data_IF_109886819407
#
_entry.id   IF_109886819407
#
_cell.length_a   1.000
_cell.length_b   1.000
_cell.length_c   1.000
_cell.angle_alpha   90.00
_cell.angle_beta   90.00
_cell.angle_gamma   90.00
#
_symmetry.space_group_name_H-M   'P 1'
#
loop_
_entity.id
_entity.type
_entity.pdbx_description
1 polymer ?
#
# COMPACT_ATOMS: atom_id res chain seq x y z
N UNK A 1 1.92 -50.21 36.36
CA UNK A 1 2.06 -50.40 37.27
C UNK A 1 0.60 -49.93 38.13
N UNK A 2 0.65 -50.44 39.26
CA UNK A 2 -0.70 -49.38 39.79
C UNK A 2 -0.66 -48.04 39.97
N UNK A 3 -1.37 -47.31 40.80
CA UNK A 3 -2.81 -46.98 41.27
C UNK A 3 -3.52 -45.64 41.25
N UNK A 4 -4.94 -45.49 40.98
CA UNK A 4 -5.55 -44.66 41.88
C UNK A 4 -5.45 -43.00 41.17
N UNK A 5 -6.66 -42.40 40.48
CA UNK A 5 -7.97 -42.21 40.83
C UNK A 5 -7.90 -41.98 42.37
N UNK A 6 -9.19 -40.41 42.90
CA UNK A 6 -9.88 -40.10 42.54
C UNK A 6 -10.76 -38.88 42.94
N UNK A 7 -11.83 -38.52 42.56
CA UNK A 7 -12.72 -37.40 43.22
C UNK A 7 -12.55 -36.05 43.50
N UNK A 8 -13.22 -35.11 43.87
CA UNK A 8 -15.17 -35.19 43.97
C UNK A 8 -15.23 -33.38 43.04
N UNK A 9 -16.64 -33.33 42.17
CA UNK A 9 -17.09 -31.90 42.23
C UNK A 9 -17.86 -31.58 43.43
N UNK A 10 -18.12 -30.15 43.49
CA UNK A 10 -19.11 -29.31 43.23
C UNK A 10 -20.16 -28.81 44.51
N UNK A 11 -21.13 -28.06 44.56
CA UNK A 11 -22.25 -27.63 44.83
C UNK A 11 -22.07 -26.28 45.90
N UNK A 12 -22.77 -25.58 45.97
CA UNK A 12 -23.73 -24.72 45.13
C UNK A 12 -24.54 -23.59 46.03
N UNK A 13 -24.53 -22.31 45.13
CA UNK A 13 -25.60 -20.97 45.85
C UNK A 13 -25.64 -20.96 47.09
N UNK A 14 -25.36 -19.48 47.58
CA UNK A 14 -26.45 -18.33 48.46
C UNK A 14 -25.35 -17.16 48.18
N UNK A 15 -25.99 -16.10 47.69
CA UNK A 15 -26.99 -15.44 47.56
C UNK A 15 -27.87 -14.44 48.45
N UNK A 16 -27.30 -13.45 48.16
CA UNK A 16 -28.25 -12.45 48.95
C UNK A 16 -27.76 -10.78 48.28
N UNK A 17 -28.71 -10.15 48.26
CA UNK A 17 -28.64 -8.73 47.50
C UNK A 17 -28.28 -7.67 48.67
N UNK A 18 -27.68 -6.34 47.98
CA UNK A 18 -27.78 -5.27 48.45
C UNK A 18 -26.70 -3.98 48.11
N UNK A 19 -26.81 -3.39 47.19
CA UNK A 19 -25.89 -1.63 47.11
C UNK A 19 -26.45 -1.14 48.10
N UNK A 20 -26.31 0.61 48.96
CA UNK A 20 -25.08 1.44 47.81
C UNK A 20 -24.61 2.44 48.58
N UNK A 21 -23.12 3.16 48.56
CA UNK A 21 -22.69 4.30 48.67
C UNK A 21 -21.43 4.74 49.44
N UNK A 22 -21.13 5.67 49.10
CA UNK A 22 -19.99 6.38 49.30
C UNK A 22 -19.23 6.25 50.75
N UNK A 23 -18.14 7.08 50.80
CA UNK A 23 -16.78 8.11 49.87
C UNK A 23 -15.92 8.33 50.54
N UNK A 24 -14.85 8.11 49.99
CA UNK A 24 -13.74 9.42 50.41
C UNK A 24 -12.65 8.76 51.43
N UNK A 25 -11.42 9.33 50.67
CA UNK A 25 -10.44 9.34 51.86
C UNK A 25 -9.10 8.17 52.03
N UNK A 26 -8.10 8.13 52.60
CA UNK A 26 -6.94 9.07 51.90
C UNK A 26 -5.51 8.13 51.97
N UNK A 27 -4.47 8.74 51.75
CA UNK A 27 -3.16 8.72 51.31
C UNK A 27 -2.68 7.01 51.71
N UNK A 28 -1.52 6.49 51.15
CA UNK A 28 -0.48 6.25 51.70
C UNK A 28 0.76 5.66 51.14
N UNK A 29 2.12 6.39 51.76
CA UNK A 29 3.34 6.62 51.06
C UNK A 29 4.16 5.30 50.63
N UNK A 30 4.97 5.32 49.94
CA UNK A 30 5.88 3.93 49.58
C UNK A 30 7.36 4.53 49.26
N UNK A 31 8.32 4.67 49.75
CA UNK A 31 9.66 5.15 49.61
C UNK A 31 10.66 4.01 50.41
N UNK A 32 11.52 3.40 49.99
CA UNK A 32 12.82 2.38 50.20
C UNK A 32 13.40 1.52 49.57
N UNK A 33 14.35 1.65 48.72
CA UNK A 33 15.87 1.74 49.32
C UNK A 33 16.04 0.60 50.30
N UNK A 34 16.90 -0.27 49.93
CA UNK A 34 18.19 -0.61 49.09
C UNK A 34 18.75 -1.88 48.93
N UNK A 35 19.52 -2.24 48.54
CA UNK A 35 21.22 -1.99 47.59
C UNK A 35 22.21 -3.32 47.66
N UNK A 36 22.77 -3.11 46.12
CA UNK A 36 23.45 -3.54 45.79
C UNK A 36 23.84 -5.21 45.47
N UNK A 37 24.92 -5.50 43.95
CA UNK A 37 25.99 -4.87 44.23
C UNK A 37 27.14 -5.82 43.40
N UNK A 38 27.38 -5.30 42.40
CA UNK A 38 28.68 -5.90 41.48
C UNK A 38 29.24 -4.78 40.30
N UNK A 39 30.36 -4.36 40.33
CA UNK A 39 31.28 -3.99 39.33
C UNK A 39 31.95 -4.69 38.62
N UNK A 40 32.50 -4.69 37.17
CA UNK A 40 34.00 -4.35 37.02
C UNK A 40 33.97 -3.09 35.54
N UNK A 41 35.14 -2.84 35.19
CA UNK A 41 35.03 -1.71 34.86
C UNK A 41 35.72 -1.73 32.68
N UNK A 42 35.59 -0.72 32.25
CA UNK A 42 36.43 -0.49 31.00
C UNK A 42 36.13 0.34 29.83
N UNK A 43 35.23 1.32 30.28
CA UNK A 43 36.22 2.61 29.41
C UNK A 43 36.53 2.26 27.94
N UNK A 44 36.67 3.51 26.98
CA UNK A 44 35.89 4.79 26.74
C UNK A 44 35.83 4.35 25.17
N UNK A 45 34.83 6.00 25.03
CA UNK A 45 34.22 6.91 25.06
C UNK A 45 33.23 7.12 24.04
N UNK A 46 32.02 8.07 23.71
CA UNK A 46 31.56 8.85 24.71
C UNK A 46 29.75 8.78 24.25
N UNK A 47 29.28 9.41 25.58
CA UNK A 47 27.89 9.08 25.31
C UNK A 47 27.61 10.77 25.36
N UNK A 48 26.19 11.28 24.46
CA UNK A 48 25.00 11.30 25.17
C UNK A 48 23.72 11.64 23.75
N UNK A 49 22.71 10.59 24.00
CA UNK A 49 21.29 10.61 23.70
C UNK A 49 20.87 11.57 24.88
N UNK A 50 19.55 12.24 24.29
CA UNK A 50 18.54 12.58 25.39
C UNK A 50 17.33 12.74 24.05
N UNK A 51 16.24 12.55 24.90
CA UNK A 51 14.95 12.37 24.44
C UNK A 51 14.26 13.55 24.50
N UNK A 52 13.75 14.10 23.52
CA UNK A 52 12.15 14.75 23.78
C UNK A 52 11.26 14.64 22.78
N UNK A 53 10.10 13.98 23.63
CA UNK A 53 8.54 13.62 23.33
C UNK A 53 8.11 15.04 23.76
N UNK A 54 7.13 15.52 22.53
CA UNK A 54 6.80 16.64 22.88
C UNK A 54 5.17 15.87 22.66
N UNK A 55 4.19 16.12 24.03
CA UNK A 55 3.17 16.28 23.53
C UNK A 55 2.09 17.52 24.33
N UNK A 56 1.76 18.32 23.86
CA UNK A 56 0.81 19.03 23.75
C UNK A 56 -0.22 18.91 24.55
N UNK A 57 -0.78 19.43 25.78
CA UNK A 57 -2.29 20.15 26.10
C UNK A 57 -2.61 21.55 26.23
N UNK A 58 -3.32 21.78 26.57
CA UNK A 58 -3.95 23.21 26.19
C UNK A 58 -4.39 23.70 27.72
N UNK A 59 -3.68 25.06 28.03
CA UNK A 59 -4.59 25.60 29.20
C UNK A 59 -3.49 27.47 28.38
N UNK A 60 -5.10 28.54 28.90
CA UNK A 60 -4.33 29.69 28.68
C UNK A 60 -4.08 30.62 30.42
N UNK A 61 -3.28 31.39 30.65
CA UNK A 61 -3.46 32.74 30.86
C UNK A 61 -2.16 33.36 31.13
N UNK A 62 -1.73 34.85 31.05
CA UNK A 62 -0.77 35.18 31.04
C UNK A 62 -0.48 35.95 32.45
N UNK A 63 0.28 37.05 32.58
CA UNK A 63 1.78 36.95 32.11
C UNK A 63 2.85 37.56 33.25
N UNK A 64 4.20 37.83 32.98
CA UNK A 64 5.13 38.24 33.69
C UNK A 64 6.50 37.93 34.05
N UNK A 65 7.42 38.78 33.57
CA UNK A 65 8.99 38.83 33.57
C UNK A 65 9.99 38.13 33.06
N UNK A 66 10.53 38.78 31.47
CA UNK A 66 11.72 39.35 30.88
C UNK A 66 12.48 37.96 30.84
N UNK A 67 12.78 37.44 29.51
CA UNK A 67 14.38 37.65 29.11
C UNK A 67 15.02 36.58 29.39
N UNK A 68 15.51 36.12 28.45
CA UNK A 68 16.40 35.49 27.59
C UNK A 68 16.40 34.87 26.47
N UNK A 69 16.40 35.24 25.44
CA UNK A 69 16.16 34.54 24.03
C UNK A 69 17.46 34.29 23.10
N UNK A 70 17.79 33.18 23.09
CA UNK A 70 18.60 32.29 22.61
C UNK A 70 17.68 32.45 21.00
N UNK A 71 18.39 33.78 20.50
CA UNK A 71 18.09 33.34 19.18
C UNK A 71 19.04 32.65 17.69
N UNK A 72 19.09 31.23 17.77
CA UNK A 72 19.54 30.51 16.52
C UNK A 72 19.20 31.18 15.59
N UNK A 73 20.07 31.72 14.84
CA UNK A 73 19.32 32.31 13.42
C UNK A 73 19.38 30.49 12.12
N UNK A 74 18.25 30.59 11.45
CA UNK A 74 17.94 29.95 11.07
C UNK A 74 19.33 28.98 9.98
N UNK A 75 20.12 29.88 9.51
CA UNK A 75 21.15 29.41 8.97
C UNK A 75 21.97 28.03 9.96
N UNK A 76 21.93 28.08 11.08
CA UNK A 76 22.91 27.27 12.27
C UNK A 76 22.10 25.50 11.68
N UNK A 77 20.87 25.54 11.73
CA UNK A 77 19.88 24.57 11.50
C UNK A 77 20.39 24.02 9.83
N UNK A 78 20.28 24.61 8.79
CA UNK A 78 21.21 24.58 7.76
C UNK A 78 22.17 24.03 7.64
N UNK A 79 23.15 24.20 8.67
CA UNK A 79 24.92 23.99 8.34
C UNK A 79 24.44 22.55 9.38
N UNK A 80 23.92 22.59 10.66
CA UNK A 80 23.91 21.17 11.02
C UNK A 80 23.12 19.74 10.33
N UNK A 81 21.91 20.34 9.02
CA UNK A 81 21.37 19.45 8.26
C UNK A 81 22.27 19.03 7.21
N UNK A 82 23.14 19.83 6.62
CA UNK A 82 24.36 19.52 6.02
C UNK A 82 25.23 18.64 6.04
N UNK A 83 25.40 18.68 7.69
CA UNK A 83 26.69 17.76 8.11
C UNK A 83 26.32 16.06 8.26
N UNK A 84 25.29 15.75 7.66
CA UNK A 84 24.50 14.43 7.67
C UNK A 84 24.20 14.40 6.48
N UNK A 85 24.66 14.81 5.65
CA UNK A 85 24.65 14.20 4.33
C UNK A 85 25.78 13.52 3.75
N UNK A 86 26.04 12.19 3.24
CA UNK A 86 27.03 11.47 3.01
C UNK A 86 27.25 12.25 1.47
N UNK A 87 28.89 12.25 1.85
CA UNK A 87 29.30 12.97 0.47
C UNK A 87 29.63 12.21 -0.41
N UNK A 88 28.84 12.70 -1.78
CA UNK A 88 29.08 11.84 -2.98
C UNK A 88 28.54 10.24 -3.44
N UNK A 89 27.19 10.10 -2.98
CA UNK A 89 26.79 8.51 -3.77
C UNK A 89 26.95 8.14 -4.89
N UNK A 90 27.87 7.04 -5.32
CA UNK A 90 28.45 7.06 -6.52
C UNK A 90 27.10 5.89 -7.13
N UNK A 91 26.59 6.33 -8.41
CA UNK A 91 25.45 5.87 -9.07
C UNK A 91 25.42 4.85 -9.94
N UNK A 92 25.30 3.43 -10.20
CA UNK A 92 25.16 2.63 -11.40
C UNK A 92 24.18 2.57 -11.62
N UNK A 93 23.88 2.50 -13.04
CA UNK A 93 22.69 2.16 -13.94
C UNK A 93 22.40 0.85 -14.49
N UNK A 94 21.80 0.22 -14.22
CA UNK A 94 21.24 -1.44 -14.65
C UNK A 94 19.53 -1.67 -15.21
N UNK A 95 19.16 -2.80 -15.88
CA UNK A 95 17.93 -3.15 -15.71
C UNK A 95 17.82 -3.74 -14.46
N UNK A 96 16.62 -4.20 -14.29
CA UNK A 96 16.36 -5.00 -12.84
C UNK A 96 16.71 -6.55 -12.96
N UNK A 97 16.72 -7.08 -14.38
CA UNK A 97 17.11 -8.07 -14.69
C UNK A 97 18.79 -8.64 -14.87
N UNK A 98 19.04 -7.50 -14.95
CA UNK A 98 21.23 -7.30 -15.00
C UNK A 98 21.48 -7.43 -13.50
N UNK A 99 20.59 -7.20 -12.17
CA UNK A 99 21.15 -7.46 -10.95
C UNK A 99 21.51 -8.80 -10.82
N UNK A 100 21.94 -9.17 -10.16
CA UNK A 100 23.14 -10.34 -9.58
C UNK A 100 22.43 -10.99 -8.42
N UNK A 101 22.96 -12.20 -8.19
CA UNK A 101 22.24 -12.80 -7.20
C UNK A 101 22.56 -12.14 -5.23
N UNK A 102 24.00 -11.37 -5.28
CA UNK A 102 24.30 -10.47 -4.38
C UNK A 102 23.39 -9.26 -3.89
N UNK A 103 23.33 -8.53 -4.78
CA UNK A 103 22.55 -7.63 -5.03
C UNK A 103 21.20 -7.78 -5.04
N UNK A 104 20.40 -8.70 -5.14
CA UNK A 104 19.13 -8.90 -4.77
C UNK A 104 18.68 -9.74 -3.69
N UNK A 105 20.20 -10.18 -3.20
CA UNK A 105 20.18 -10.78 -1.59
C UNK A 105 19.99 -9.62 -0.58
N UNK A 106 20.63 -8.65 -1.26
CA UNK A 106 20.88 -7.34 -0.22
C UNK A 106 19.27 -6.47 -0.20
N UNK A 107 19.11 -6.48 -1.37
CA UNK A 107 17.59 -5.46 -1.70
C UNK A 107 16.73 -6.54 -0.44
N UNK A 108 16.46 -7.60 -1.16
CA UNK A 108 15.30 -8.48 0.01
C UNK A 108 15.85 -8.18 1.39
N UNK A 109 16.75 -8.46 1.93
CA UNK A 109 17.50 -8.01 3.42
C UNK A 109 17.19 -6.96 3.90
N UNK A 110 17.05 -5.43 3.07
CA UNK A 110 16.46 -4.11 3.80
C UNK A 110 14.54 -4.34 3.69
N UNK A 111 14.13 -5.17 2.92
CA UNK A 111 12.86 -5.07 2.24
C UNK A 111 12.04 -6.16 3.65
N UNK A 112 13.29 -7.04 4.55
CA UNK A 112 13.38 -7.60 5.58
C UNK A 112 13.24 -6.65 6.76
N UNK A 113 14.73 -5.50 6.98
CA UNK A 113 14.73 -5.10 8.36
C UNK A 113 13.69 -4.03 8.25
N UNK A 114 13.07 -3.78 7.23
CA UNK A 114 12.35 -2.46 7.71
C UNK A 114 10.66 -2.68 6.91
N UNK A 115 9.73 -2.73 7.69
CA UNK A 115 8.17 -2.82 7.36
C UNK A 115 7.48 -2.10 6.84
N UNK A 116 8.52 -0.84 6.65
CA UNK A 116 7.47 0.23 6.14
C UNK A 116 8.03 -0.39 4.22
N UNK A 117 9.48 -0.61 4.33
CA UNK A 117 9.74 -1.46 2.74
C UNK A 117 9.32 -2.99 2.25
N UNK A 118 8.64 -3.48 3.13
CA UNK A 118 7.96 -5.01 2.75
C UNK A 118 7.05 -5.09 2.03
N UNK A 119 6.40 -3.92 1.05
CA UNK A 119 5.50 -4.20 0.10
C UNK A 119 5.56 -4.96 -1.17
N UNK A 120 4.73 -5.80 -1.32
CA UNK A 120 5.24 -6.49 -2.56
C UNK A 120 5.70 -5.93 -3.44
N UNK A 121 5.21 -4.77 -4.06
CA UNK A 121 5.46 -4.09 -4.72
C UNK A 121 6.71 -3.39 -4.96
N UNK A 122 7.74 -3.69 -4.01
CA UNK A 122 8.93 -3.68 -4.14
C UNK A 122 9.91 -4.58 -3.81
N UNK A 123 9.19 -5.12 -4.43
CA UNK A 123 10.12 -6.53 -4.20
C UNK A 123 11.11 -6.97 -5.78
N UNK A 124 12.18 -7.67 -5.61
CA UNK A 124 12.88 -7.80 -7.00
C UNK A 124 11.94 -8.88 -7.60
N UNK A 125 11.76 -9.44 -7.63
CA UNK A 125 10.58 -10.51 -8.69
C UNK A 125 9.76 -9.29 -9.06
N UNK A 126 9.00 -8.53 -8.44
CA UNK A 126 7.84 -7.02 -9.32
C UNK A 126 8.91 -6.23 -10.15
N UNK A 127 10.15 -6.11 -9.89
CA UNK A 127 11.17 -5.37 -10.57
C UNK A 127 11.25 -5.92 -11.97
N UNK A 128 11.86 -7.07 -11.81
CA UNK A 128 12.35 -8.07 -12.83
C UNK A 128 11.31 -8.40 -13.93
N UNK A 129 9.98 -9.11 -13.45
CA UNK A 129 8.90 -9.25 -14.28
C UNK A 129 8.46 -8.04 -15.10
N UNK A 130 8.54 -6.75 -14.48
CA UNK A 130 8.06 -5.75 -14.84
C UNK A 130 9.26 -5.24 -15.93
N UNK A 131 10.27 -5.20 -15.92
CA UNK A 131 11.67 -4.67 -16.59
C UNK A 131 11.61 -6.01 -18.10
N UNK A 132 11.14 -7.40 -18.00
CA UNK A 132 11.06 -8.26 -19.01
C UNK A 132 9.88 -8.11 -20.33
N UNK A 133 8.65 -6.82 -19.76
CA UNK A 133 7.87 -6.62 -20.74
C UNK A 133 7.78 -5.03 -20.78
N UNK A 134 9.02 -4.16 -20.02
CA UNK A 134 8.80 -2.70 -19.96
C UNK A 134 10.18 -2.10 -20.40
N UNK A 135 10.56 -1.79 -21.83
CA UNK A 135 12.08 -1.51 -21.66
C UNK A 135 12.72 -0.53 -21.19
N UNK A 136 11.67 0.60 -20.30
CA UNK A 136 11.78 1.47 -19.92
C UNK A 136 12.42 1.39 -18.52
N UNK A 137 12.54 0.08 -17.97
CA UNK A 137 12.98 0.33 -16.68
C UNK A 137 14.01 0.10 -15.99
N UNK A 138 14.64 0.43 -15.39
CA UNK A 138 15.88 0.88 -14.37
C UNK A 138 15.54 0.93 -13.17
N UNK A 139 17.08 0.46 -12.51
CA UNK A 139 17.41 0.19 -11.24
C UNK A 139 18.85 1.29 -11.03
N UNK A 140 19.01 2.09 -10.40
CA UNK A 140 19.80 3.13 -9.89
C UNK A 140 20.08 2.27 -8.70
N UNK A 141 21.76 1.96 -9.15
CA UNK A 141 22.00 0.81 -7.33
C UNK A 141 23.27 2.17 -7.13
N UNK A 142 22.88 2.57 -5.66
CA UNK A 142 23.63 3.45 -4.90
C UNK A 142 24.59 2.89 -3.83
N UNK A 143 25.62 3.35 -4.23
CA UNK A 143 27.04 3.06 -3.59
C UNK A 143 27.65 4.29 -2.74
N UNK A 144 27.99 3.92 -1.63
CA UNK A 144 29.16 4.47 -0.72
C UNK A 144 30.55 4.17 -0.34
N UNK A 145 31.46 4.54 -0.85
CA UNK A 145 32.89 4.05 -0.98
C UNK A 145 32.44 2.73 -2.28
N UNK A 146 32.49 1.56 -2.09
CA UNK A 146 32.31 0.18 -2.11
C UNK A 146 31.43 -0.32 -2.09
N UNK A 147 30.44 0.19 -1.20
CA UNK A 147 29.61 -0.80 -0.31
C UNK A 147 28.06 0.03 -1.21
N UNK A 148 27.08 -1.26 -1.68
CA UNK A 148 25.62 -0.65 -1.47
C UNK A 148 25.16 -0.54 -0.75
N UNK A 149 24.39 0.75 -0.97
CA UNK A 149 23.70 1.18 0.17
C UNK A 149 22.10 1.80 0.17
N UNK A 150 22.01 1.40 -1.51
CA UNK A 150 20.45 1.49 -1.77
C UNK A 150 20.11 1.05 -3.16
N UNK A 151 18.94 0.43 -3.53
CA UNK A 151 18.32 0.39 -4.99
C UNK A 151 17.33 1.72 -5.18
N UNK A 152 17.10 2.07 -6.45
CA UNK A 152 16.18 2.87 -6.51
C UNK A 152 15.47 2.67 -8.02
N UNK A 153 14.58 1.64 -8.17
CA UNK A 153 13.76 1.73 -9.13
C UNK A 153 12.71 2.35 -9.89
N UNK A 154 13.46 2.43 -11.27
CA UNK A 154 12.58 3.49 -12.20
C UNK A 154 11.80 3.78 -13.33
N UNK A 155 11.30 4.43 -13.94
CA UNK A 155 11.12 4.20 -15.68
C UNK A 155 11.37 5.22 -16.26
N UNK A 156 12.88 5.12 -17.04
CA UNK A 156 13.64 6.08 -17.98
C UNK A 156 12.54 6.33 -19.01
N UNK A 157 11.67 7.37 -19.35
CA UNK A 157 10.76 8.10 -20.60
C UNK A 157 11.79 9.55 -21.24
N UNK A 158 11.32 9.46 -22.39
CA UNK A 158 11.68 10.27 -23.15
C UNK A 158 11.76 11.81 -22.78
N UNK A 159 12.52 12.28 -23.43
CA UNK A 159 12.73 14.18 -22.75
C UNK A 159 13.22 13.97 -21.08
N UNK A 160 13.51 13.44 -20.56
CA UNK A 160 14.29 13.28 -19.89
C UNK A 160 13.42 12.97 -18.35
N UNK A 161 12.61 12.60 -18.23
CA UNK A 161 11.33 11.95 -17.86
C UNK A 161 11.57 10.69 -17.11
N UNK A 162 11.35 11.08 -15.60
CA UNK A 162 11.49 9.74 -15.27
C UNK A 162 10.11 9.46 -14.34
N UNK A 163 9.64 8.30 -14.14
CA UNK A 163 8.77 7.92 -13.46
C UNK A 163 9.40 6.79 -12.32
N UNK A 164 8.59 6.61 -10.85
CA UNK A 164 8.71 5.52 -10.18
C UNK A 164 8.50 4.06 -11.10
N UNK A 165 8.98 2.91 -10.71
CA UNK A 165 8.85 1.75 -11.40
C UNK A 165 7.26 1.31 -11.36
N UNK A 166 6.80 1.59 -12.39
CA UNK A 166 5.19 0.97 -12.83
C UNK A 166 4.24 1.85 -12.24
N UNK A 167 4.46 2.67 -12.92
CA UNK A 167 3.79 4.23 -12.92
C UNK A 167 2.15 4.23 -12.97
N UNK A 168 0.88 4.14 -11.79
CA UNK A 168 -0.26 3.69 -11.71
C UNK A 168 -0.27 2.46 -11.76
N UNK A 169 0.62 1.25 -11.63
CA UNK A 169 0.10 0.08 -11.28
C UNK A 169 0.95 -0.67 -10.32
N UNK A 170 1.70 0.02 -9.77
CA UNK A 170 2.34 0.11 -8.33
C UNK A 170 1.36 0.90 -7.49
N UNK A 171 0.73 0.29 -6.31
CA UNK A 171 0.41 1.10 -4.62
C UNK A 171 1.56 1.12 -4.20
N UNK A 172 2.62 1.05 -4.18
CA UNK A 172 3.42 1.30 -3.26
C UNK A 172 5.17 1.48 -3.78
N UNK A 173 6.25 2.77 -3.58
CA UNK A 173 6.97 2.89 -4.48
C UNK A 173 7.99 3.41 -3.55
N UNK A 174 9.56 3.36 -3.79
CA UNK A 174 10.35 4.22 -2.55
C UNK A 174 11.63 3.96 -3.17
N UNK A 175 12.70 4.15 -2.38
CA UNK A 175 13.99 3.71 -2.80
C UNK A 175 14.45 2.92 -1.76
N UNK A 176 14.65 1.59 -1.68
CA UNK A 176 15.09 0.61 -0.77
C UNK A 176 16.30 0.41 -0.67
N UNK A 177 16.74 1.28 0.48
CA UNK A 177 18.10 1.22 1.13
C UNK A 177 17.93 0.73 2.75
N UNK A 178 19.57 0.89 3.07
CA UNK A 178 19.87 0.22 4.79
C UNK A 178 19.55 1.53 5.52
N UNK A 179 18.72 0.91 6.79
CA UNK A 179 18.02 1.77 7.78
C UNK A 179 19.32 3.21 7.83
N UNK A 180 18.78 4.01 7.95
CA UNK A 180 19.22 5.74 8.39
C UNK A 180 19.38 6.38 7.13
N UNK A 181 20.16 5.81 6.05
CA UNK A 181 20.36 6.15 4.83
C UNK A 181 19.43 7.15 4.28
N UNK A 182 20.46 8.60 4.03
CA UNK A 182 19.55 9.69 3.55
C UNK A 182 20.65 9.75 2.07
N UNK A 183 19.85 10.53 0.99
CA UNK A 183 20.00 10.62 -0.46
C UNK A 183 19.75 11.85 -0.71
N UNK A 184 20.59 12.73 -1.73
CA UNK A 184 20.13 13.87 -2.34
C UNK A 184 18.78 13.63 -3.46
N UNK A 185 17.63 13.57 -3.23
CA UNK A 185 16.75 13.42 -4.32
C UNK A 185 16.99 14.21 -6.21
N UNK A 186 17.73 15.13 -6.06
CA UNK A 186 18.33 16.08 -7.14
C UNK A 186 19.74 15.53 -7.36
N UNK A 187 20.76 15.33 -6.71
CA UNK A 187 21.78 13.97 -7.07
C UNK A 187 21.15 12.90 -8.01
N UNK A 188 20.36 12.12 -7.18
CA UNK A 188 19.89 10.78 -7.91
C UNK A 188 19.66 10.76 -8.99
N UNK A 189 18.45 11.97 -9.56
CA UNK A 189 18.10 11.87 -10.50
C UNK A 189 18.77 12.67 -11.64
N UNK A 190 19.88 13.65 -11.33
CA UNK A 190 21.27 13.66 -12.07
C UNK A 190 22.06 12.62 -12.31
N UNK A 191 22.19 11.62 -11.98
CA UNK A 191 22.81 10.45 -12.16
C UNK A 191 22.04 9.57 -13.18
N UNK A 192 20.15 9.27 -12.60
CA UNK A 192 19.52 8.67 -13.46
C UNK A 192 19.34 9.35 -14.91
N UNK A 193 20.08 10.69 -15.03
CA UNK A 193 19.89 11.32 -16.33
C UNK A 193 18.10 11.69 -16.11
N UNK A 194 17.91 11.78 -15.16
CA UNK A 194 16.01 12.84 -15.05
C UNK A 194 15.68 13.93 -14.70
N UNK A 195 15.22 14.29 -15.51
CA UNK A 195 15.15 16.01 -15.30
C UNK A 195 13.96 16.03 -14.38
N UNK A 196 12.28 15.51 -14.74
CA UNK A 196 11.45 15.23 -13.45
C UNK A 196 11.06 14.31 -13.39
N UNK A 197 10.87 13.56 -12.20
CA UNK A 197 10.25 12.46 -11.51
C UNK A 197 9.08 12.51 -11.36
N UNK A 198 8.13 11.65 -11.93
CA UNK A 198 6.36 11.75 -11.08
C UNK A 198 6.26 10.79 -10.72
N UNK A 199 5.71 10.26 -9.62
CA UNK A 199 5.39 9.74 -8.50
C UNK A 199 3.48 9.53 -8.00
N UNK A 200 3.46 8.50 -7.46
CA UNK A 200 1.77 8.64 -7.12
C UNK A 200 1.93 7.65 -5.49
N UNK A 201 2.99 7.08 -4.99
CA UNK A 201 3.11 6.17 -3.90
C UNK A 201 4.03 6.08 -3.45
N UNK A 202 4.71 7.25 -3.48
CA UNK A 202 6.21 7.09 -2.71
C UNK A 202 6.05 7.01 -1.27
N UNK A 203 6.64 5.52 -0.58
CA UNK A 203 6.12 5.76 0.92
C UNK A 203 6.44 6.64 1.56
N UNK A 204 5.50 7.12 2.92
CA UNK A 204 5.64 8.50 3.27
C UNK A 204 6.54 9.04 4.37
N UNK A 205 7.37 7.48 5.12
CA UNK A 205 8.32 8.14 5.70
C UNK A 205 9.73 8.94 4.91
N UNK A 206 9.45 8.45 3.30
CA UNK A 206 10.49 9.09 2.84
C UNK A 206 10.49 10.37 2.13
N UNK A 207 9.05 10.83 2.05
CA UNK A 207 8.41 11.87 1.90
C UNK A 207 8.74 13.31 1.66
N UNK A 208 9.86 13.01 2.70
CA UNK A 208 9.94 14.52 3.28
C UNK A 208 11.54 14.55 2.64
N UNK A 209 12.28 13.72 2.12
CA UNK A 209 13.98 13.72 1.39
C UNK A 209 13.11 14.33 0.21
N UNK A 210 11.97 14.03 -0.74
CA UNK A 210 11.62 14.48 -2.05
C UNK A 210 10.69 15.93 -1.74
N UNK A 211 10.15 16.30 -0.82
CA UNK A 211 9.80 17.70 -0.09
C UNK A 211 10.36 18.72 -0.81
N UNK A 212 11.38 19.21 -0.74
CA UNK A 212 12.57 20.36 -0.79
C UNK A 212 13.01 20.52 -2.48
N UNK A 213 12.77 19.52 -3.21
CA UNK A 213 12.86 19.20 -4.79
C UNK A 213 11.87 19.30 -5.24
N UNK A 214 10.63 19.35 -5.07
CA UNK A 214 8.93 19.64 -5.82
C UNK A 214 8.06 19.81 -5.16
N UNK A 215 7.10 19.41 -5.85
CA UNK A 215 5.61 19.26 -5.02
C UNK A 215 5.97 17.58 -4.66
N UNK A 216 5.06 17.58 -3.06
CA UNK A 216 4.84 15.97 -2.51
C UNK A 216 3.10 16.14 -1.69
N UNK A 217 2.32 15.86 -2.08
CA UNK A 217 1.27 15.73 -1.62
C UNK A 217 1.13 14.60 -0.52
N UNK A 218 0.96 14.41 0.92
CA UNK A 218 0.72 13.26 1.38
C UNK A 218 -0.50 12.95 1.73
N UNK A 219 -0.81 11.43 1.63
CA UNK A 219 -2.12 11.13 1.32
C UNK A 219 -2.59 9.39 2.04
N UNK A 220 -3.71 9.49 2.63
CA UNK A 220 -3.95 8.04 3.30
C UNK A 220 -4.03 6.80 2.39
N UNK A 221 -3.50 5.61 2.76
CA UNK A 221 -3.22 4.37 2.31
C UNK A 221 -3.70 4.01 3.19
N UNK A 222 -4.87 3.14 2.81
CA UNK A 222 -5.87 2.91 3.85
C UNK A 222 -5.53 0.69 3.82
N UNK A 223 -5.20 0.77 5.01
CA UNK A 223 -5.11 -0.80 5.79
C UNK A 223 -5.88 -1.37 6.66
N UNK A 224 -5.89 -2.91 6.21
CA UNK A 224 -6.81 -3.82 7.43
C UNK A 224 -5.20 -4.57 8.24
N UNK A 225 -5.16 -3.98 8.95
CA UNK A 225 -4.64 -4.73 10.14
C UNK A 225 -5.22 -5.59 10.69
N UNK A 226 -4.19 -7.09 10.66
CA UNK A 226 -4.67 -8.09 10.89
C UNK A 226 -3.73 -8.81 12.17
N UNK A 227 -3.03 -7.96 13.13
CA UNK A 227 -2.53 -8.46 14.27
C UNK A 227 -3.27 -8.52 14.71
N UNK A 228 -4.02 -8.22 15.10
CA UNK A 228 -5.21 -8.29 16.31
C UNK A 228 -6.27 -9.67 16.09
N UNK A 229 -7.05 -10.15 16.67
CA UNK A 229 -7.90 -11.46 16.23
C UNK A 229 -9.37 -10.68 15.33
N UNK A 230 -9.11 -11.82 14.30
CA UNK A 230 -9.61 -11.40 13.01
C UNK A 230 -11.38 -11.52 13.67
N UNK A 231 -11.72 -11.96 14.37
CA UNK A 231 -13.53 -12.34 14.84
C UNK A 231 -14.18 -11.24 15.66
N UNK A 232 -12.82 -10.55 16.53
CA UNK A 232 -13.07 -9.33 16.86
C UNK A 232 -13.10 -7.79 15.82
N UNK A 233 -12.51 -7.95 15.22
CA UNK A 233 -12.23 -7.08 14.05
C UNK A 233 -13.22 -7.02 13.15
N UNK A 234 -14.02 -8.09 13.10
CA UNK A 234 -14.84 -8.41 11.78
C UNK A 234 -16.22 -7.79 12.89
N UNK A 235 -16.33 -8.11 13.90
CA UNK A 235 -17.72 -7.73 15.12
C UNK A 235 -17.33 -6.03 15.33
N UNK A 236 -15.99 -6.08 15.44
CA UNK A 236 -16.18 -4.41 15.29
C UNK A 236 -16.93 -3.45 14.00
N UNK A 237 -16.12 -3.90 12.63
CA UNK A 237 -16.39 -4.09 11.67
C UNK A 237 -18.08 -3.67 11.19
N UNK A 238 -18.83 -5.06 11.67
CA UNK A 238 -20.23 -5.10 11.85
C UNK A 238 -20.87 -3.50 12.88
N UNK A 239 -20.82 -3.37 13.76
CA UNK A 239 -21.16 -2.45 14.36
C UNK A 239 -20.44 -0.93 13.68
N UNK A 240 -19.66 -0.64 13.52
CA UNK A 240 -19.32 0.48 12.96
C UNK A 240 -19.07 0.97 11.64
N UNK A 241 -19.49 -0.12 10.23
CA UNK A 241 -19.66 0.07 9.46
C UNK A 241 -21.08 -0.72 9.07
N UNK A 242 -22.33 -0.07 8.46
CA UNK A 242 -23.45 -0.51 7.73
C UNK A 242 -22.82 -1.60 6.76
N UNK A 243 -22.20 -1.10 5.86
CA UNK A 243 -22.03 -2.00 4.34
C UNK A 243 -21.17 -3.26 5.00
N UNK A 244 -20.67 -3.61 5.91
CA UNK A 244 -19.89 -4.82 6.35
C UNK A 244 -20.71 -5.24 7.12
N UNK A 245 -21.97 -4.54 7.48
CA UNK A 245 -23.46 -5.63 8.24
C UNK A 245 -24.20 -6.39 7.31
N UNK A 246 -24.41 -5.15 6.28
CA UNK A 246 -24.90 -5.56 5.03
C UNK A 246 -24.07 -6.61 4.34
N UNK A 247 -22.84 -6.73 3.51
CA UNK A 247 -22.52 -7.48 3.12
C UNK A 247 -22.16 -9.27 3.91
N UNK A 248 -22.01 -8.46 5.21
CA UNK A 248 -22.76 -10.00 6.10
C UNK A 248 -23.92 -11.04 6.03
N UNK A 249 -24.77 -9.69 5.79
CA UNK A 249 -26.32 -10.48 5.59
C UNK A 249 -26.53 -10.78 4.57
N UNK A 250 -25.94 -10.47 3.23
CA UNK A 250 -25.94 -10.34 1.62
C UNK A 250 -24.97 -11.61 1.41
N UNK A 251 -24.05 -12.51 2.05
CA UNK A 251 -23.57 -13.32 2.02
C UNK A 251 -24.06 -14.93 1.93
N UNK A 252 -25.28 -14.61 3.31
CA UNK A 252 -26.36 -15.44 3.45
C UNK A 252 -27.66 -15.93 2.70
N UNK A 253 -27.32 -14.50 2.23
CA UNK A 253 -28.80 -14.34 0.95
C UNK A 253 -28.50 -14.98 -0.09
N UNK A 254 -27.12 -14.72 -0.93
CA UNK A 254 -26.21 -15.05 -1.61
C UNK A 254 -26.29 -16.73 -1.54
N UNK A 255 -25.67 -17.36 -0.23
CA UNK A 255 -26.01 -18.96 -0.19
C UNK A 255 -27.02 -19.36 -0.28
N UNK A 256 -28.52 -18.86 0.31
CA UNK A 256 -29.66 -18.99 0.13
C UNK A 256 -30.38 -18.92 -1.06
N UNK A 257 -30.34 -17.99 -2.14
CA UNK A 257 -30.41 -17.79 -3.34
C UNK A 257 -29.77 -18.23 -4.81
N UNK A 258 -28.76 -18.70 -4.65
CA UNK A 258 -27.58 -19.31 -5.58
C UNK A 258 -27.05 -20.55 -5.24
N UNK A 259 -26.58 -20.52 -3.81
CA UNK A 259 -26.27 -22.29 -3.67
C UNK A 259 -25.03 -21.75 -2.57
N UNK A 260 -24.36 -23.17 -2.02
CA UNK A 260 -23.56 -23.18 -1.19
C UNK A 260 -22.24 -22.25 -1.48
N UNK A 261 -21.43 -21.21 -0.49
CA UNK A 261 -20.85 -20.36 -0.51
C UNK A 261 -19.51 -21.13 -0.21
N UNK A 262 -18.43 -21.46 -1.45
CA UNK A 262 -17.15 -22.00 -1.10
C UNK A 262 -15.89 -20.35 -1.46
N UNK A 263 -15.02 -20.31 -0.62
CA UNK A 263 -13.69 -19.80 -0.82
C UNK A 263 -12.77 -20.31 -0.74
N UNK A 264 -12.15 -20.22 -1.87
CA UNK A 264 -10.53 -20.47 -2.22
C UNK A 264 -9.21 -19.33 -2.58
N UNK A 265 -8.50 -19.46 -1.05
CA UNK A 265 -7.88 -18.24 -0.91
C UNK A 265 -6.68 -17.90 -1.56
N UNK A 266 -6.30 -18.96 -2.55
CA UNK A 266 -5.23 -19.25 -3.82
C UNK A 266 -5.26 -20.31 -4.71
N UNK A 267 -6.30 -19.51 -5.63
CA UNK A 267 -6.91 -21.07 -6.87
C UNK A 267 -5.62 -21.11 -7.75
N UNK A 268 -5.49 -21.96 -8.28
CA UNK A 268 -4.26 -22.80 -9.05
C UNK A 268 -5.24 -22.57 -10.62
N UNK A 269 -6.57 -22.75 -10.60
CA UNK A 269 -7.28 -22.46 -11.90
C UNK A 269 -6.87 -21.53 -13.05
N UNK A 270 -6.45 -21.74 -14.27
CA UNK A 270 -6.07 -20.79 -15.21
C UNK A 270 -6.91 -20.13 -15.66
N UNK A 271 -8.38 -20.66 -15.48
CA UNK A 271 -9.85 -20.14 -15.80
C UNK A 271 -10.58 -19.17 -15.07
N UNK A 272 -10.10 -19.27 -13.74
CA UNK A 272 -10.12 -17.76 -12.99
C UNK A 272 -9.28 -16.84 -13.40
N UNK A 273 -8.06 -16.86 -13.39
CA UNK A 273 -7.48 -15.75 -14.22
C UNK A 273 -7.33 -15.54 -15.13
N UNK A 274 -8.00 -16.15 -16.27
CA UNK A 274 -8.64 -15.66 -17.48
C UNK A 274 -9.98 -14.71 -16.60
N UNK A 275 -10.77 -15.45 -16.49
CA UNK A 275 -12.21 -14.93 -16.04
C UNK A 275 -11.62 -13.76 -15.38
N UNK A 276 -11.08 -13.48 -14.54
CA UNK A 276 -10.59 -11.81 -14.04
C UNK A 276 -10.24 -10.97 -14.58
N UNK A 277 -9.28 -11.06 -15.79
CA UNK A 277 -8.68 -10.33 -17.01
C UNK A 277 -9.93 -9.93 -17.71
N UNK A 278 -10.72 -10.98 -17.78
CA UNK A 278 -11.83 -10.24 -18.76
C UNK A 278 -13.12 -9.22 -18.12
N UNK A 279 -12.85 -9.49 -16.61
CA UNK A 279 -13.81 -8.96 -15.95
C UNK A 279 -13.19 -7.50 -15.99
N UNK A 280 -11.93 -7.43 -15.12
CA UNK A 280 -11.11 -6.06 -16.00
C UNK A 280 -11.44 -5.02 -16.94
N UNK A 281 -11.21 -5.99 -18.04
CA UNK A 281 -11.42 -5.41 -19.42
C UNK A 281 -12.61 -4.32 -18.95
N UNK A 282 -13.72 -5.81 -19.48
CA UNK A 282 -15.15 -5.02 -19.20
C UNK A 282 -15.06 -4.08 -18.48
N UNK A 283 -14.87 -4.18 -16.91
CA UNK A 283 -14.88 -3.02 -16.19
C UNK A 283 -13.80 -1.36 -16.74
N UNK A 284 -12.85 -1.92 -17.32
CA UNK A 284 -12.46 -0.24 -17.74
C UNK A 284 -13.23 0.51 -18.72
N UNK A 285 -13.24 -0.53 -19.59
CA UNK A 285 -13.80 -0.25 -21.08
C UNK A 285 -15.72 0.05 -20.65
N UNK A 286 -16.51 0.04 -19.75
CA UNK A 286 -17.79 0.13 -19.28
C UNK A 286 -17.60 1.95 -18.40
N UNK A 287 -16.60 1.72 -17.43
CA UNK A 287 -16.17 2.99 -16.71
C UNK A 287 -15.35 3.87 -17.69
N UNK A 288 -14.79 3.92 -19.05
CA UNK A 288 -14.31 4.63 -20.11
C UNK A 288 -12.64 4.88 -19.49
N UNK A 289 -12.57 4.04 -18.53
CA UNK A 289 -10.78 4.58 -18.48
C UNK A 289 -10.30 3.63 -19.40
N UNK A 290 -8.96 3.99 -19.47
CA UNK A 290 -8.04 3.00 -20.54
C UNK A 290 -8.05 1.12 -20.34
N UNK A 291 -8.31 0.12 -20.91
CA UNK A 291 -8.43 -0.99 -20.71
C UNK A 291 -6.78 -1.72 -20.30
N UNK A 292 -6.17 -1.78 -19.30
CA UNK A 292 -5.10 -1.95 -19.28
C UNK A 292 -4.53 -3.55 -19.45
N UNK A 293 -5.84 -4.49 -19.74
CA UNK A 293 -5.10 -6.02 -19.59
C UNK A 293 -5.52 -6.15 -21.63
N UNK A 294 -6.10 -5.03 -22.15
CA UNK A 294 -5.60 -5.22 -23.40
C UNK A 294 -4.33 -4.73 -24.08
N UNK A 295 -3.46 -4.17 -23.66
CA UNK A 295 -1.76 -4.10 -23.41
C UNK A 295 -1.39 -5.39 -23.73
N UNK A 296 -0.78 -6.04 -24.54
CA UNK A 296 -0.16 -7.30 -24.47
C UNK A 296 1.04 -7.56 -23.33
N UNK A 297 1.78 -6.41 -23.46
CA UNK A 297 2.91 -6.28 -22.27
C UNK A 297 2.56 -5.80 -20.91
N UNK A 298 1.51 -5.21 -20.83
CA UNK A 298 0.86 -5.36 -18.94
C UNK A 298 0.32 -6.61 -18.83
N UNK A 299 -0.34 -7.29 -19.72
CA UNK A 299 -0.81 -8.68 -19.77
C UNK A 299 0.41 -10.20 -19.57
N UNK A 300 1.26 -10.03 -20.50
CA UNK A 300 2.28 -10.94 -19.87
C UNK A 300 2.77 -10.35 -18.78
N UNK A 301 3.07 -9.15 -18.39
CA UNK A 301 4.03 -8.83 -16.68
C UNK A 301 2.48 -9.28 -16.52
N UNK A 302 1.35 -9.74 -15.96
CA UNK A 302 1.08 -10.04 -14.43
C UNK A 302 0.79 -11.59 -15.09
N UNK A 303 0.81 -12.36 -16.00
CA UNK A 303 1.11 -13.44 -16.13
C UNK A 303 2.13 -14.58 -15.67
N UNK A 304 3.49 -13.28 -16.07
CA UNK A 304 4.73 -13.86 -15.46
C UNK A 304 5.09 -13.73 -14.32
N UNK A 305 4.31 -12.94 -13.04
CA UNK A 305 3.78 -12.80 -12.15
C UNK A 305 2.87 -13.60 -11.53
N UNK A 306 2.17 -14.66 -12.45
CA UNK A 306 1.15 -15.69 -11.92
C UNK A 306 1.80 -16.68 -11.38
N UNK A 307 3.02 -16.53 -12.65
CA UNK A 307 3.56 -17.72 -12.67
C UNK A 307 4.58 -18.05 -11.63
N UNK A 308 5.09 -16.60 -10.93
CA UNK A 308 6.34 -16.46 -10.14
C UNK A 308 5.41 -16.64 -8.50
N UNK A 309 6.53 -18.19 -8.19
CA UNK A 309 6.03 -18.58 -6.61
C UNK A 309 7.13 -18.83 -6.00
N UNK A 310 7.71 -17.74 -5.11
CA UNK A 310 8.75 -18.04 -4.16
C UNK A 310 8.08 -17.99 -3.18
N UNK A 311 9.38 -17.50 -2.00
CA UNK A 311 9.01 -18.08 -0.43
C UNK A 311 8.31 -16.35 -0.04
N UNK A 312 8.88 -15.59 -0.74
CA UNK A 312 8.79 -14.31 -0.05
C UNK A 312 7.79 -13.17 -1.21
N UNK A 313 7.74 -14.00 -2.45
CA UNK A 313 6.97 -13.05 -3.20
C UNK A 313 6.20 -13.97 -4.13
N UNK A 314 4.52 -13.56 -4.28
CA UNK A 314 3.70 -14.41 -5.09
C UNK A 314 2.46 -13.73 -5.51
N UNK A 315 1.94 -14.01 -6.64
CA UNK A 315 0.46 -13.35 -6.97
C UNK A 315 -0.74 -14.20 -6.76
N UNK A 316 -1.10 -14.26 -5.93
CA UNK A 316 -2.44 -15.14 -5.33
C UNK A 316 -3.99 -14.94 -6.20
N UNK A 317 -4.75 -15.93 -6.32
CA UNK A 317 -5.99 -15.54 -7.20
C UNK A 317 -7.20 -16.27 -6.01
N UNK A 318 -7.28 -14.83 -5.13
CA UNK A 318 -8.79 -15.01 -4.39
C UNK A 318 -10.09 -15.75 -4.82
N UNK A 319 -10.76 -16.78 -4.79
CA UNK A 319 -12.30 -16.91 -5.42
C UNK A 319 -13.48 -16.99 -4.62
N UNK A 320 -14.58 -16.54 -5.18
CA UNK A 320 -15.69 -16.65 -3.95
C UNK A 320 -16.22 -17.56 -5.15
N UNK A 321 -17.21 -18.25 -4.59
CA UNK A 321 -17.82 -19.19 -5.64
C UNK A 321 -19.37 -18.95 -4.60
N UNK A 322 -20.88 -19.35 -5.41
CA UNK A 322 -21.56 -19.34 -5.12
C UNK A 322 -22.53 -20.49 -5.88
N UNK A 323 -22.91 -21.88 -5.30
CA UNK A 323 -23.41 -22.96 -6.10
C UNK A 323 -21.59 -23.30 -7.46
N UNK A 324 -22.35 -23.41 -8.51
CA UNK A 324 -21.47 -23.46 -9.32
C UNK A 324 -20.91 -22.14 -10.22
N UNK A 325 -21.58 -21.00 -9.56
CA UNK A 325 -20.98 -19.83 -10.07
C UNK A 325 -20.04 -19.04 -9.31
N UNK A 326 -18.68 -18.79 -10.33
CA UNK A 326 -18.02 -17.75 -9.50
C UNK A 326 -18.29 -16.55 -9.01
N UNK A 327 -18.64 -16.28 -8.23
CA UNK A 327 -19.19 -14.18 -7.91
C UNK A 327 -18.05 -13.54 -7.85
N UNK A 328 -17.01 -13.98 -6.99
CA UNK A 328 -15.75 -13.07 -7.25
C UNK A 328 -14.69 -13.54 -6.81
N UNK A 329 -13.62 -12.71 -7.76
CA UNK A 329 -12.12 -12.78 -8.02
C UNK A 329 -11.38 -11.39 -7.26
N UNK A 330 -10.48 -12.14 -6.72
CA UNK A 330 -9.41 -10.97 -6.11
C UNK A 330 -7.90 -11.17 -6.43
N UNK A 331 -7.38 -10.38 -7.51
CA UNK A 331 -5.61 -10.67 -7.67
C UNK A 331 -5.51 -10.07 -6.27
N UNK A 332 -4.17 -10.28 -5.44
CA UNK A 332 -3.47 -9.90 -4.44
C UNK A 332 -2.30 -10.28 -4.67
N UNK A 333 -1.04 -9.35 -4.52
CA UNK A 333 0.25 -9.84 -4.14
C UNK A 333 0.46 -10.35 -2.71
N UNK A 334 1.38 -11.30 -2.33
CA UNK A 334 1.99 -11.39 -1.14
C UNK A 334 3.49 -11.02 -1.19
N UNK A 335 3.71 -10.75 0.00
CA UNK A 335 5.03 -10.91 0.29
C UNK A 335 4.94 -11.68 1.91
N UNK A 336 5.73 -11.34 3.00
CA UNK A 336 6.11 -12.28 4.21
C UNK A 336 5.25 -12.78 4.87
N UNK A 337 4.86 -10.77 5.37
CA UNK A 337 3.51 -10.55 6.15
C UNK A 337 2.62 -10.12 5.94
N UNK A 338 2.31 -9.90 4.70
CA UNK A 338 1.21 -8.91 4.23
C UNK A 338 0.29 -9.54 2.85
N UNK A 339 -0.71 -8.77 2.46
CA UNK A 339 -1.22 -8.75 1.23
C UNK A 339 -1.07 -7.35 0.85
N UNK A 340 -1.47 -7.25 -0.69
CA UNK A 340 -1.09 -5.92 -1.46
C UNK A 340 -2.69 -6.34 -2.15
N UNK A 341 -3.85 -5.65 -2.17
CA UNK A 341 -5.11 -5.84 -2.59
C UNK A 341 -5.55 -4.99 -4.50
N UNK A 342 -5.03 -5.76 -5.22
CA UNK A 342 -4.76 -5.39 -6.43
C UNK A 342 -5.86 -5.19 -7.59
N UNK A 343 -6.58 -6.46 -7.60
CA UNK A 343 -7.63 -6.39 -8.71
C UNK A 343 -8.72 -7.08 -8.22
N UNK A 344 -9.47 -6.48 -7.46
CA UNK A 344 -10.83 -7.04 -7.27
C UNK A 344 -11.74 -6.89 -8.45
N UNK A 345 -12.51 -8.32 -8.90
CA UNK A 345 -13.37 -8.24 -9.59
C UNK A 345 -14.75 -9.13 -9.82
N UNK A 346 -15.57 -9.21 -10.12
CA UNK A 346 -16.88 -10.05 -9.60
C UNK A 346 -18.03 -9.75 -10.91
N UNK A 347 -18.52 -11.17 -10.99
CA UNK A 347 -19.87 -11.16 -11.78
C UNK A 347 -20.95 -10.10 -11.57
N UNK A 348 -20.95 -8.74 -12.59
CA UNK A 348 -22.02 -7.62 -12.29
C UNK A 348 -23.70 -8.41 -12.41
N UNK A 349 -23.86 -9.79 -12.58
CA UNK A 349 -25.61 -9.85 -12.68
C UNK A 349 -25.59 -10.39 -11.04
N UNK A 350 -24.28 -10.67 -10.07
CA UNK A 350 -24.79 -10.24 -8.62
C UNK A 350 -24.50 -9.50 -8.25
N UNK A 351 -24.26 -8.80 -8.73
CA UNK A 351 -23.89 -7.08 -8.04
C UNK A 351 -24.89 -6.43 -6.72
N UNK A 352 -26.14 -7.15 -6.55
CA UNK A 352 -27.37 -7.34 -5.96
C UNK A 352 -26.32 -7.62 -4.00
N UNK A 353 -25.76 -8.70 -4.48
CA UNK A 353 -25.57 -9.23 -3.16
C UNK A 353 -23.83 -8.98 -3.33
N UNK A 354 -23.25 -7.97 -3.39
CA UNK A 354 -22.25 -7.75 -3.22
C UNK A 354 -20.82 -8.33 -3.37
N UNK A 355 -20.76 -8.95 -4.27
CA UNK A 355 -20.19 -10.44 -4.01
C UNK A 355 -18.65 -10.26 -3.72
N UNK A 356 -18.14 -8.82 -4.28
CA UNK A 356 -16.71 -8.31 -4.31
C UNK A 356 -16.27 -7.51 -2.79
N UNK A 357 -17.71 -7.52 -1.83
CA UNK A 357 -17.04 -6.91 -0.54
C UNK A 357 -17.19 -8.16 0.26
N UNK A 358 -18.32 -9.50 0.14
CA UNK A 358 -17.95 -10.74 0.82
C UNK A 358 -17.33 -11.03 0.42
N UNK A 359 -16.07 -11.33 -0.77
CA UNK A 359 -14.73 -11.77 -0.83
C UNK A 359 -13.57 -11.03 -0.26
N UNK A 360 -13.71 -9.74 -0.42
CA UNK A 360 -12.63 -8.93 0.55
C UNK A 360 -12.55 -9.66 2.09
N UNK A 361 -13.75 -9.72 3.03
CA UNK A 361 -14.01 -10.14 4.13
C UNK A 361 -13.49 -11.72 4.42
N UNK A 362 -13.61 -12.52 3.30
CA UNK A 362 -13.06 -13.91 2.99
C UNK A 362 -11.87 -14.22 3.20
N UNK A 363 -11.28 -12.81 2.06
CA UNK A 363 -9.99 -12.72 1.99
C UNK A 363 -8.86 -12.17 3.33
N UNK A 364 -9.57 -11.36 3.94
CA UNK A 364 -9.03 -10.64 5.36
C UNK A 364 -9.32 -11.75 6.57
N UNK A 365 -9.90 -13.20 6.20
CA UNK A 365 -9.89 -13.99 7.15
C UNK A 365 -9.09 -15.28 6.70
N UNK A 366 -8.93 -14.87 5.43
CA UNK A 366 -8.01 -16.12 5.14
C UNK A 366 -6.12 -15.65 5.45
N UNK A 367 -6.13 -14.35 5.25
CA UNK A 367 -4.87 -13.87 5.15
C UNK A 367 -4.36 -13.81 6.50
N UNK A 368 -5.55 -13.64 7.90
CA UNK A 368 -5.32 -13.79 9.46
C UNK A 368 -5.31 -15.01 9.89
N UNK A 369 -5.46 -16.33 9.11
CA UNK A 369 -5.41 -17.22 9.14
C UNK A 369 -3.57 -18.17 8.89
N UNK A 370 -3.34 -17.10 7.73
CA UNK A 370 -2.01 -17.49 6.84
C UNK A 370 -1.18 -16.74 8.15
N UNK A 371 -1.23 -16.31 9.18
CA UNK A 371 -0.26 -15.46 9.92
C UNK A 371 0.07 -14.15 9.20
N UNK A 372 -0.70 -13.48 8.29
CA UNK A 372 -0.25 -12.30 7.77
C UNK A 372 -0.78 -11.29 8.70
N UNK A 373 -0.01 -10.77 9.03
CA UNK A 373 -0.38 -9.17 9.64
C UNK A 373 -0.88 -7.94 9.02
N UNK A 374 -1.17 -7.96 7.43
CA UNK A 374 -1.74 -6.83 7.56
C UNK A 374 -2.02 -7.34 5.78
N UNK A 375 -3.15 -6.31 5.36
CA UNK A 375 -4.09 -6.74 3.93
C UNK A 375 -4.07 -4.44 3.50
N UNK A 376 -3.06 -3.95 2.12
CA UNK A 376 -3.16 -3.16 2.13
C UNK A 376 -4.18 -2.95 1.51
N UNK A 377 -5.06 -1.77 1.13
CA UNK A 377 -6.08 -1.85 0.25
C UNK A 377 -5.13 -1.13 -0.76
N UNK A 378 -4.27 0.01 -0.88
CA UNK A 378 -4.03 0.43 -1.63
C UNK A 378 -4.21 2.21 -1.66
N UNK A 379 -3.76 3.43 -2.00
CA UNK A 379 -3.77 4.22 -1.91
C UNK A 379 -5.80 4.59 -2.67
N UNK A 380 -6.77 5.41 -2.52
CA UNK A 380 -7.90 5.52 -3.29
C UNK A 380 -8.80 6.51 -2.55
N UNK A 381 -9.85 7.36 -3.76
CA UNK A 381 -11.19 7.69 -2.93
C UNK A 381 -12.32 6.48 -3.11
N UNK A 382 -11.67 5.38 -3.46
CA UNK A 382 -13.07 4.53 -3.04
C UNK A 382 -13.78 4.08 -1.97
N UNK A 383 -14.97 4.59 -1.68
CA UNK A 383 -16.05 4.11 -0.19
C UNK A 383 -15.39 2.80 0.63
N UNK A 384 -15.55 2.27 -0.55
CA UNK A 384 -15.36 0.98 0.12
C UNK A 384 -13.85 0.49 1.19
N UNK A 385 -12.98 1.16 1.30
CA UNK A 385 -11.84 1.02 1.40
C UNK A 385 -11.76 1.59 2.44
N UNK A 386 -12.97 2.51 3.06
CA UNK A 386 -12.97 3.15 4.45
C UNK A 386 -14.31 2.59 5.64
N UNK A 387 -14.96 1.34 5.04
CA UNK A 387 -15.36 0.40 5.38
C UNK A 387 -14.86 -0.69 6.22
N UNK A 388 -13.56 -0.83 5.37
CA UNK A 388 -12.93 -2.30 5.83
C UNK A 388 -11.61 -1.71 6.44
N UNK A 389 -11.03 -0.94 6.30
CA UNK A 389 -9.71 -0.07 7.20
C UNK A 389 -9.74 -0.02 8.33
N UNK A 390 -8.82 -0.64 9.37
CA UNK A 390 -8.67 -0.19 10.85
C UNK A 390 -7.49 0.90 10.65
N UNK A 391 -6.95 1.36 10.12
CA UNK A 391 -5.54 1.55 10.23
C UNK A 391 -5.43 2.77 8.54
N UNK A 392 -4.73 3.69 8.95
CA UNK A 392 -3.93 4.07 7.53
C UNK A 392 -2.53 4.46 7.80
N UNK A 393 -2.35 3.95 6.72
CA UNK A 393 -0.58 4.16 6.24
C UNK A 393 -0.72 5.85 5.11
N UNK A 394 0.38 6.34 5.11
CA UNK A 394 1.08 7.51 4.60
C UNK A 394 1.50 6.83 3.47
N UNK A 395 1.30 7.48 2.28
CA UNK A 395 2.08 8.03 0.78
C UNK A 395 1.86 9.07 0.40
N UNK A 396 3.37 9.43 -0.55
CA UNK A 396 3.40 10.75 -1.22
C UNK A 396 3.14 10.18 -2.65
N UNK A 397 1.96 11.41 -3.00
CA UNK A 397 1.93 11.61 -4.59
C UNK A 397 2.79 13.14 -5.03
N UNK A 398 2.92 12.92 -6.24
CA UNK A 398 3.86 14.58 -6.70
C UNK A 398 4.86 14.36 -7.69
N UNK A 399 5.62 15.41 -7.77
CA UNK A 399 6.91 15.28 -8.75
C UNK A 399 7.60 15.98 -8.06
N UNK A 400 8.87 15.80 -8.55
CA UNK A 400 10.53 16.60 -8.24
C UNK A 400 11.29 16.81 -9.35
N UNK A 401 12.21 17.83 -9.67
CA UNK A 401 12.15 18.22 -10.47
C UNK A 401 14.06 19.31 -10.63
N UNK A 402 14.65 18.80 -11.12
CA UNK A 402 16.30 19.46 -11.65
C UNK A 402 16.24 20.81 -12.09
N UNK A 403 16.85 21.82 -11.83
CA UNK A 403 16.96 23.11 -13.10
C UNK A 403 17.42 22.76 -14.29
N UNK A 404 16.79 22.38 -14.69
CA UNK A 404 17.00 22.17 -16.28
C UNK A 404 16.00 22.88 -17.26
N UNK A 405 16.23 22.80 -18.67
CA UNK A 405 15.42 23.70 -19.73
C UNK A 405 14.33 22.53 -19.89
N UNK A 406 14.78 21.08 -19.87
CA UNK A 406 13.45 20.20 -20.18
C UNK A 406 12.26 20.22 -18.69
N UNK A 407 13.07 20.22 -17.22
CA UNK A 407 12.15 20.61 -16.74
C UNK A 407 11.30 21.61 -16.82
N UNK A 408 11.46 23.05 -17.15
CA UNK A 408 10.83 24.00 -17.59
C UNK A 408 9.69 23.63 -18.56
N UNK A 409 9.91 23.17 -19.72
CA UNK A 409 9.12 22.84 -20.62
C UNK A 409 8.12 22.03 -20.43
N UNK A 410 8.67 20.61 -19.55
CA UNK A 410 7.46 19.89 -18.85
C UNK A 410 6.73 20.38 -17.77
N UNK A 411 6.73 21.63 -17.05
CA UNK A 411 6.29 22.32 -15.99
C UNK A 411 5.08 23.08 -17.05
N UNK A 412 5.43 23.64 -17.82
CA UNK A 412 5.02 24.58 -18.83
C UNK A 412 3.68 23.55 -19.26
N UNK A 413 3.88 22.57 -19.87
CA UNK A 413 2.93 21.37 -20.49
C UNK A 413 1.76 21.09 -19.64
N UNK A 414 2.65 20.57 -18.25
CA UNK A 414 1.25 19.74 -17.65
C UNK A 414 0.80 21.16 -16.88
N UNK A 415 1.19 21.89 -16.53
CA UNK A 415 0.60 23.45 -15.83
C UNK A 415 -0.82 23.00 -15.98
N UNK A 416 -1.17 23.44 -17.05
CA UNK A 416 -2.60 23.19 -17.62
C UNK A 416 -3.35 22.23 -17.36
N UNK A 417 -3.06 21.04 -17.92
CA UNK A 417 -3.75 19.57 -17.51
C UNK A 417 -3.90 19.57 -15.99
N UNK A 418 -2.96 20.15 -15.24
CA UNK A 418 -2.62 19.80 -13.66
C UNK A 418 -3.75 20.48 -13.02
N UNK A 419 -3.82 21.98 -13.44
CA UNK A 419 -4.85 23.09 -12.99
C UNK A 419 -6.79 22.40 -13.14
N UNK A 420 -7.13 21.65 -14.53
CA UNK A 420 -8.13 21.43 -14.53
C UNK A 420 -7.97 20.20 -13.62
N UNK A 421 -6.77 19.18 -13.56
CA UNK A 421 -6.87 18.06 -12.97
C UNK A 421 -7.77 18.48 -11.36
N UNK A 422 -6.87 19.41 -10.90
CA UNK A 422 -7.11 19.68 -9.35
C UNK A 422 -8.41 20.69 -9.02
N UNK A 423 -8.62 21.51 -10.22
CA UNK A 423 -10.38 22.01 -10.55
C UNK A 423 -11.23 21.03 -10.42
N UNK A 424 -10.91 19.77 -10.65
CA UNK A 424 -11.98 19.12 -11.54
C UNK A 424 -12.38 18.07 -10.01
N UNK A 425 -11.42 17.59 -9.32
CA UNK A 425 -10.80 16.60 -7.97
C UNK A 425 -11.04 17.83 -7.09
N UNK A 426 -10.61 18.63 -6.60
CA UNK A 426 -11.65 19.79 -5.90
C UNK A 426 -12.73 20.27 -5.44
N UNK A 427 -13.74 20.14 -6.66
CA UNK A 427 -15.01 20.44 -6.53
C UNK A 427 -15.93 18.93 -7.03
N UNK A 428 -16.44 18.59 -5.71
CA UNK A 428 -17.16 17.47 -5.98
C UNK A 428 -18.20 17.50 -7.15
N UNK A 429 -19.56 18.54 -7.39
CA UNK A 429 -19.64 18.72 -9.02
C UNK A 429 -19.18 18.35 -10.13
N UNK A 430 -18.01 19.00 -10.43
CA UNK A 430 -17.35 18.75 -11.44
C UNK A 430 -16.46 17.27 -11.51
N UNK A 431 -16.17 16.52 -10.32
CA UNK A 431 -16.00 15.39 -9.96
C UNK A 431 -16.24 14.10 -10.10
N UNK A 432 -17.70 14.55 -9.90
CA UNK A 432 -18.81 13.53 -10.36
C UNK A 432 -19.42 14.21 -11.93
N UNK A 433 -19.37 15.12 -12.59
CA UNK A 433 -19.44 15.28 -13.96
C UNK A 433 -18.59 14.71 -14.87
N UNK A 434 -17.64 14.69 -14.60
CA UNK A 434 -16.30 13.83 -14.96
C UNK A 434 -16.41 12.21 -14.91
N UNK A 435 -16.73 11.62 -13.72
CA UNK A 435 -17.00 10.63 -14.15
C UNK A 435 -17.89 9.99 -14.37
N UNK A 436 -19.23 11.23 -15.03
CA UNK A 436 -20.47 10.78 -15.82
C UNK A 436 -19.99 10.99 -17.24
N UNK A 437 -19.16 11.54 -17.70
CA UNK A 437 -18.76 11.88 -19.08
C UNK A 437 -17.74 10.57 -19.20
N UNK A 438 -17.05 10.13 -18.28
CA UNK A 438 -16.21 9.17 -18.68
C UNK A 438 -16.87 7.69 -18.76
N UNK A 439 -18.50 7.66 -18.06
CA UNK A 439 -19.63 6.60 -18.00
C UNK A 439 -19.70 6.21 -19.86
N UNK A 440 -20.34 7.59 -20.25
CA UNK A 440 -20.34 7.69 -21.82
C UNK A 440 -20.20 7.70 -22.87
N UNK A 441 -18.30 7.90 -22.25
CA UNK A 441 -17.27 7.39 -23.07
C UNK A 441 -17.58 5.55 -23.47
N UNK A 442 -17.32 5.28 -22.38
CA UNK A 442 -17.73 3.86 -21.89
C UNK A 442 -18.77 3.28 -22.85
N UNK A 443 -20.08 3.67 -22.53
CA UNK A 443 -21.27 3.00 -23.06
C UNK A 443 -20.64 3.46 -24.74
N UNK A 444 -20.31 4.38 -25.29
CA UNK A 444 -19.98 4.85 -27.11
C UNK A 444 -18.66 4.02 -27.53
N UNK A 445 -17.85 3.51 -26.88
CA UNK A 445 -17.08 2.45 -26.51
C UNK A 445 -17.59 1.44 -26.85
N UNK A 446 -18.44 0.87 -25.79
CA UNK A 446 -19.26 -0.59 -25.99
C UNK A 446 -20.03 -0.37 -27.15
N UNK A 447 -20.88 0.41 -27.39
CA UNK A 447 -21.76 0.78 -28.79
C UNK A 447 -20.73 0.08 -30.05
N UNK A 448 -19.58 0.62 -30.13
CA UNK A 448 -18.83 0.49 -31.40
C UNK A 448 -18.27 -0.65 -31.08
N UNK A 449 -17.43 -1.02 -30.17
CA UNK A 449 -17.30 -2.95 -29.95
C UNK A 449 -17.96 -3.70 -30.36
N UNK A 450 -19.71 -3.53 -30.38
CA UNK A 450 -20.92 -4.32 -30.36
C UNK A 450 -20.61 -4.22 -31.45
N UNK A 451 -20.96 -3.10 -32.61
CA UNK A 451 -21.19 -2.78 -33.70
C UNK A 451 -19.94 -3.34 -34.82
N UNK A 452 -18.93 -3.32 -34.38
CA UNK A 452 -17.45 -4.07 -35.05
C UNK A 452 -17.81 -5.61 -34.93
N UNK A 453 -18.58 -6.22 -33.92
CA UNK A 453 -18.57 -7.57 -33.97
C UNK A 453 -19.87 -8.43 -34.36
N UNK A 454 -20.77 -7.24 -34.38
CA UNK A 454 -22.25 -8.10 -35.52
C UNK A 454 -21.31 -8.15 -36.96
N UNK A 455 -20.89 -6.58 -37.59
CA UNK A 455 -20.21 -6.64 -38.89
C UNK A 455 -18.94 -7.90 -39.14
N UNK A 456 -18.14 -8.44 -38.06
CA UNK A 456 -17.55 -9.65 -38.23
C UNK A 456 -18.24 -10.80 -38.42
N UNK A 457 -19.28 -10.84 -37.12
CA UNK A 457 -20.60 -12.00 -37.72
C UNK A 457 -21.03 -12.21 -39.04
N UNK A 458 -21.47 -10.92 -39.52
CA UNK A 458 -21.85 -10.76 -40.56
C UNK A 458 -21.19 -10.91 -41.93
N UNK A 459 -20.22 -10.34 -41.66
CA UNK A 459 -19.23 -10.82 -42.99
C UNK A 459 -18.82 -12.82 -43.00
N UNK A 460 -18.97 -12.93 -41.58
CA UNK A 460 -18.67 -14.51 -42.04
C UNK A 460 -19.30 -15.40 -41.98
N UNK A 461 -20.79 -14.90 -41.88
CA UNK A 461 -21.92 -15.45 -42.71
C UNK A 461 -21.86 -15.21 -43.90
N UNK A 462 -21.50 -14.47 -44.63
CA UNK A 462 -21.55 -14.30 -45.76
C UNK A 462 -20.11 -14.55 -46.56
N UNK A 463 -19.58 -15.54 -46.30
CA UNK A 463 -18.63 -16.44 -47.03
C UNK A 463 -19.06 -17.64 -47.15
N UNK A 464 -19.20 -18.04 -48.39
CA UNK A 464 -19.92 -19.46 -49.10
C UNK A 464 -18.96 -20.38 -48.59
#
# INVERSE_FOLDING_TARGET
MAEQRRTIRGCARAGLQRKPRNSLREAWDVNNIATGSSQCFGTGKQREVLDYVVQFHSVRTQPHRLSLLAIIPANSMAMLCSSLYVDCVKVTICKPHELGFGELSLWRNWQKADPRLASPFLAPEFAIAFANHFEAARVAVLEDEANIVGFFPYEKRPLGVGTTLAYNFSDTQAVICSAGFQFDPIELLQACGVAVLEFDHIVGHQSFQFSQAGRVDLLPAPVIDLTGNFEEWLKDKRQTSSNIKQATRKQRKLHHEIGSINFVYDSPEPADFAQLMAWKSAQYVRTGRSDRFANPRFRGFVEELFATRTGDFQLRLARLQAGDRTAALCLSLRAPDRLAHWFPAYDTSLASYSPGSICLINLAEAAAKDGLSRLDLGKGSEAYKQWFKNFDDQVAEGWIQRRSPAALLRQVQQGPKRAVLQLVLGNPRLRTAARSALKGVGQIRQAAAKAKSSDRFRQKAQRP
#
